data_IF_043873823662
#
_entry.id   IF_043873823662
#
_cell.length_a   1.000
_cell.length_b   1.000
_cell.length_c   1.000
_cell.angle_alpha   90.00
_cell.angle_beta   90.00
_cell.angle_gamma   90.00
#
_symmetry.space_group_name_H-M   'P 1'
#
loop_
_entity.id
_entity.type
_entity.pdbx_description
1 polymer ?
#
# COMPACT_ATOMS: atom_id res chain seq x y z
N UNK A 1 -14.14 8.89 20.61
CA UNK A 1 -13.76 9.40 19.51
C UNK A 1 -13.51 8.41 18.46
N UNK A 2 -13.91 8.62 17.45
CA UNK A 2 -13.77 7.51 16.04
C UNK A 2 -12.35 7.71 15.89
N UNK A 3 -11.39 7.15 15.71
CA UNK A 3 -10.29 7.03 15.12
C UNK A 3 -10.15 6.36 13.86
N UNK A 4 -11.07 6.59 13.05
CA UNK A 4 -11.15 5.90 11.86
C UNK A 4 -11.13 7.19 10.62
N UNK A 5 -10.36 6.99 10.10
CA UNK A 5 -10.03 8.57 8.77
C UNK A 5 -11.56 8.52 7.84
N UNK A 6 -11.39 9.40 7.31
CA UNK A 6 -12.99 9.55 6.17
C UNK A 6 -12.48 8.37 5.28
N UNK A 7 -13.61 7.66 4.00
CA UNK A 7 -13.42 6.96 3.57
C UNK A 7 -13.07 7.81 2.61
N UNK A 8 -11.54 6.29 1.77
CA UNK A 8 -11.26 6.88 0.08
C UNK A 8 -12.66 6.90 -0.72
N UNK A 9 -12.21 8.44 -1.22
CA UNK A 9 -13.03 8.31 -2.63
C UNK A 9 -12.40 8.43 -3.79
N UNK A 10 -13.25 7.23 -4.77
CA UNK A 10 -12.37 6.91 -5.96
C UNK A 10 -13.03 7.32 -7.06
N UNK A 11 -12.40 8.26 -7.69
CA UNK A 11 -13.17 9.04 -9.65
C UNK A 11 -12.15 8.12 -10.42
N UNK A 12 -13.05 7.82 -11.25
CA UNK A 12 -12.52 6.88 -12.50
C UNK A 12 -13.26 7.70 -13.67
N UNK A 13 -12.23 8.38 -14.87
CA UNK A 13 -12.71 8.97 -16.30
C UNK A 13 -12.86 7.62 -17.21
N UNK A 14 -13.90 8.20 -18.29
CA UNK A 14 -13.60 6.89 -19.76
C UNK A 14 -14.06 8.21 -20.81
N UNK A 15 -13.88 7.62 -21.84
CA UNK A 15 -14.99 8.67 -23.19
C UNK A 15 -15.77 7.36 -23.15
N UNK A 16 -16.76 8.09 -23.90
CA UNK A 16 -18.03 7.46 -24.60
C UNK A 16 -17.44 7.26 -26.01
N UNK A 17 -18.25 6.71 -26.80
CA UNK A 17 -18.03 6.21 -28.10
C UNK A 17 -17.99 7.42 -29.01
N UNK A 18 -18.27 8.57 -28.70
CA UNK A 18 -17.83 10.10 -29.46
C UNK A 18 -16.41 10.66 -29.15
N UNK A 19 -15.94 9.61 -28.04
CA UNK A 19 -14.79 10.50 -27.77
C UNK A 19 -15.28 11.63 -26.29
N UNK A 20 -16.21 11.98 -25.99
CA UNK A 20 -16.68 12.81 -24.95
C UNK A 20 -16.36 12.33 -23.78
N UNK A 21 -15.38 12.65 -22.99
CA UNK A 21 -15.22 12.39 -21.45
C UNK A 21 -15.91 12.94 -20.68
N UNK A 22 -16.15 11.65 -19.69
CA UNK A 22 -16.93 10.89 -18.10
C UNK A 22 -16.62 10.81 -16.95
N UNK A 23 -16.88 11.04 -16.23
CA UNK A 23 -16.78 10.04 -15.10
C UNK A 23 -17.49 8.66 -14.78
N UNK A 24 -17.22 7.72 -15.33
CA UNK A 24 -17.37 6.54 -14.99
C UNK A 24 -18.07 5.90 -13.74
N UNK A 25 -17.32 6.11 -12.86
CA UNK A 25 -17.56 5.87 -11.59
C UNK A 25 -16.68 7.17 -10.64
N UNK A 26 -17.92 6.90 -9.56
CA UNK A 26 -17.65 8.17 -8.39
C UNK A 26 -18.16 7.49 -7.12
N UNK A 27 -17.05 6.86 -6.00
CA UNK A 27 -17.36 6.93 -4.84
C UNK A 27 -16.62 5.64 -4.17
N UNK A 28 -17.03 4.54 -3.17
CA UNK A 28 -15.46 3.94 -2.71
C UNK A 28 -14.92 3.22 -3.64
N UNK A 29 -14.09 2.92 -3.50
CA UNK A 29 -12.93 1.86 -3.84
C UNK A 29 -13.97 0.88 -4.08
N UNK A 30 -13.75 -0.01 -4.90
CA UNK A 30 -14.55 -1.51 -5.65
C UNK A 30 -13.76 -2.74 -4.96
N UNK A 31 -12.28 -2.23 -4.37
CA UNK A 31 -11.33 -3.73 -3.97
C UNK A 31 -10.77 -2.77 -2.64
N UNK A 32 -11.63 -3.25 -1.11
CA UNK A 32 -10.98 -3.41 0.22
C UNK A 32 -10.75 -4.32 0.45
N UNK A 33 -9.43 -4.48 1.48
CA UNK A 33 -9.01 -5.98 2.33
C UNK A 33 -8.92 -5.36 3.64
N UNK A 34 -8.72 -6.07 4.40
CA UNK A 34 -9.31 -5.47 6.04
C UNK A 34 -8.25 -7.21 6.66
N UNK A 35 -7.62 -7.49 7.51
CA UNK A 35 -6.78 -8.23 8.75
C UNK A 35 -7.70 -7.93 9.55
N UNK A 36 -8.33 -8.88 10.62
CA UNK A 36 -9.69 -9.16 12.09
C UNK A 36 -8.80 -8.68 12.79
N UNK A 37 -6.92 -9.13 12.99
CA UNK A 37 -6.33 -9.21 13.76
C UNK A 37 -5.60 -7.70 13.72
N UNK A 38 -5.96 -7.28 12.83
CA UNK A 38 -5.60 -5.42 13.09
C UNK A 38 -6.08 -4.24 12.07
N UNK A 39 -7.39 -4.29 13.68
CA UNK A 39 -8.64 -3.45 13.45
C UNK A 39 -8.06 -2.20 13.08
N UNK A 40 -8.33 -1.29 11.72
CA UNK A 40 -8.32 -0.08 11.40
C UNK A 40 -7.00 -0.68 10.14
N UNK A 41 -6.78 -1.41 10.26
CA UNK A 41 -5.33 -1.74 9.21
C UNK A 41 -6.74 -1.70 7.70
N UNK A 42 -6.72 -0.89 6.84
CA UNK A 42 -7.24 -0.67 5.57
C UNK A 42 -6.62 -0.74 4.21
N UNK A 43 -6.59 -1.58 3.27
CA UNK A 43 -6.33 -1.46 2.15
C UNK A 43 -6.93 -1.13 0.96
N UNK A 44 -7.06 0.04 0.58
CA UNK A 44 -7.62 0.58 -0.48
C UNK A 44 -7.14 0.40 -1.61
N UNK A 45 -7.16 -0.84 -2.63
CA UNK A 45 -6.65 -0.81 -4.08
C UNK A 45 -7.80 0.13 -4.79
N UNK A 46 -7.17 1.02 -5.24
CA UNK A 46 -7.44 2.18 -6.26
C UNK A 46 -7.05 2.07 -7.99
N UNK A 47 -6.46 1.12 -8.51
CA UNK A 47 -6.14 1.13 -9.91
C UNK A 47 -4.72 0.19 -10.34
N UNK A 48 -4.48 -0.62 -10.72
CA UNK A 48 -3.60 -1.20 -11.43
C UNK A 48 -3.12 -1.04 -12.92
N UNK A 49 -2.35 -1.15 -13.78
CA UNK A 49 -2.00 -1.38 -15.05
C UNK A 49 -1.09 -2.55 -15.19
N UNK A 50 -1.14 -3.05 -16.28
CA UNK A 50 -0.98 -4.61 -16.84
C UNK A 50 0.36 -4.84 -18.27
N UNK A 51 1.17 -3.44 -18.40
CA UNK A 51 1.46 -3.64 -19.49
C UNK A 51 2.40 -1.70 -19.26
N UNK A 52 3.21 -1.74 -20.14
CA UNK A 52 4.06 -0.44 -20.04
C UNK A 52 4.34 -0.50 -21.67
N UNK A 53 4.23 0.83 -22.32
CA UNK A 53 3.42 1.77 -21.94
C UNK A 53 1.87 1.23 -21.50
N UNK A 54 1.13 1.96 -20.84
CA UNK A 54 -0.31 1.23 -19.98
C UNK A 54 -1.34 1.52 -21.31
N UNK A 55 -2.18 0.41 -21.23
CA UNK A 55 -3.29 0.56 -21.71
C UNK A 55 -4.52 0.90 -21.44
N UNK A 56 -4.65 2.60 -21.83
CA UNK A 56 -5.52 3.68 -21.47
C UNK A 56 -6.83 3.15 -21.53
N UNK A 57 -7.07 2.40 -22.40
CA UNK A 57 -8.94 1.81 -22.32
C UNK A 57 -8.78 -0.15 -21.40
N UNK A 58 -8.06 -0.42 -21.30
CA UNK A 58 -8.21 -1.38 -20.35
C UNK A 58 -9.22 -1.16 -19.68
N UNK A 59 -9.91 -2.57 -19.00
CA UNK A 59 -11.03 -2.33 -18.37
C UNK A 59 -10.72 -2.32 -16.66
N UNK A 60 -11.83 -1.75 -16.13
CA UNK A 60 -10.99 -1.96 -14.65
C UNK A 60 -11.01 -3.49 -13.85
N UNK A 61 -9.69 -3.56 -13.18
CA UNK A 61 -9.98 -5.15 -13.39
C UNK A 61 -9.13 -5.17 -11.60
N UNK A 62 -9.31 -4.25 -10.86
CA UNK A 62 -8.73 -3.86 -9.40
C UNK A 62 -9.45 -4.50 -8.58
N UNK A 63 -10.70 -4.70 -8.44
CA UNK A 63 -10.93 -5.78 -7.74
C UNK A 63 -10.39 -7.69 -7.77
N UNK A 64 -9.72 -7.85 -9.02
CA UNK A 64 -8.94 -9.13 -9.06
C UNK A 64 -7.78 -9.18 -8.66
N UNK A 65 -6.88 -8.31 -7.94
CA UNK A 65 -6.18 -7.41 -7.48
C UNK A 65 -5.29 -8.58 -6.04
N UNK A 66 -4.91 -9.28 -6.07
CA UNK A 66 -3.98 -9.75 -4.99
C UNK A 66 -2.63 -9.47 -4.44
N UNK A 67 -2.33 -9.81 -3.16
CA UNK A 67 -1.03 -9.68 -3.03
C UNK A 67 -0.46 -8.20 -2.83
N UNK A 68 0.92 -8.09 -2.76
CA UNK A 68 1.27 -6.66 -2.77
C UNK A 68 2.13 -6.28 -4.44
N UNK A 69 2.31 -7.26 -5.04
CA UNK A 69 2.78 -7.41 -6.29
C UNK A 69 2.18 -6.61 -6.94
N UNK A 70 2.34 -5.74 -7.63
CA UNK A 70 2.23 -5.14 -9.16
C UNK A 70 1.94 -6.57 -10.19
N UNK A 71 1.03 -6.01 -11.46
CA UNK A 71 1.14 -7.40 -12.50
C UNK A 71 2.82 -6.51 -13.51
N UNK A 72 3.26 -7.73 -13.84
CA UNK A 72 4.43 -7.45 -14.74
C UNK A 72 4.02 -6.76 -15.94
N UNK A 73 5.28 -5.89 -15.56
CA UNK A 73 5.49 -4.77 -16.57
C UNK A 73 4.00 -3.72 -16.42
N UNK A 74 3.56 -3.59 -15.13
CA UNK A 74 2.76 -2.94 -14.55
C UNK A 74 2.86 -2.35 -13.22
N UNK A 75 1.42 -1.37 -12.41
CA UNK A 75 1.61 -0.70 -11.53
C UNK A 75 0.57 -1.06 -10.42
N UNK A 76 0.41 -0.66 -9.64
CA UNK A 76 -0.45 -0.84 -8.65
C UNK A 76 -0.65 0.56 -7.75
N UNK A 77 -1.70 0.87 -7.56
CA UNK A 77 -1.89 2.37 -6.95
C UNK A 77 -3.05 1.83 -5.51
N UNK A 78 -2.27 2.14 -4.14
CA UNK A 78 -3.61 1.72 -3.29
C UNK A 78 -3.12 2.81 -2.46
N UNK A 79 -4.26 3.07 -1.29
CA UNK A 79 -4.19 3.67 -0.18
C UNK A 79 -4.48 2.80 1.19
N UNK A 80 -3.52 3.16 2.10
CA UNK A 80 -3.16 2.06 2.99
C UNK A 80 -3.93 2.97 4.28
N UNK A 81 -4.72 2.77 5.36
CA UNK A 81 -4.75 3.14 6.52
C UNK A 81 -4.03 2.53 7.65
N UNK A 82 -3.48 3.41 8.29
CA UNK A 82 -2.88 2.39 9.36
C UNK A 82 -3.19 3.07 10.58
N UNK A 83 -3.73 2.26 11.58
CA UNK A 83 -3.85 2.49 12.89
C UNK A 83 -2.29 2.41 13.48
N UNK A 84 -2.55 2.99 14.71
CA UNK A 84 -1.22 3.22 15.77
C UNK A 84 -0.85 1.71 16.22
N UNK A 85 0.39 1.66 15.94
CA UNK A 85 1.09 -0.10 16.54
C UNK A 85 0.84 0.06 18.12
N UNK A 86 0.42 -1.31 18.69
CA UNK A 86 0.19 -1.86 19.76
C UNK A 86 1.50 -1.45 20.51
N UNK A 87 1.60 -1.25 21.53
CA UNK A 87 2.66 -0.96 22.39
C UNK A 87 3.39 -2.33 22.60
N UNK A 88 2.83 -3.29 22.90
CA UNK A 88 3.06 -4.80 22.86
C UNK A 88 4.10 -5.27 22.11
N UNK A 89 5.63 -5.62 21.83
CA UNK A 89 5.93 -6.15 20.63
C UNK A 89 5.08 -7.69 20.07
N UNK A 90 4.98 -8.41 20.78
CA UNK A 90 4.22 -9.69 20.73
C UNK A 90 2.83 -9.26 20.14
N UNK A 91 2.13 -8.38 20.35
CA UNK A 91 1.14 -8.55 19.80
C UNK A 91 1.05 -7.59 18.70
N UNK A 92 2.14 -6.59 18.24
CA UNK A 92 2.78 -6.11 16.89
C UNK A 92 3.20 -7.10 15.88
N UNK A 93 3.28 -8.09 16.71
CA UNK A 93 4.31 -9.70 15.78
C UNK A 93 3.21 -10.03 15.20
N UNK A 94 2.22 -10.71 16.47
CA UNK A 94 1.48 -11.32 15.88
C UNK A 94 0.60 -10.54 14.66
N UNK A 95 0.11 -9.37 14.79
CA UNK A 95 -0.55 -8.31 13.70
C UNK A 95 -0.04 -8.76 12.75
N UNK A 96 1.29 -8.13 12.61
CA UNK A 96 2.13 -8.25 11.02
C UNK A 96 2.18 -9.94 10.35
N UNK A 97 2.49 -10.49 11.40
CA UNK A 97 2.27 -12.01 11.06
C UNK A 97 0.66 -12.62 9.91
N UNK A 98 -0.35 -11.98 10.92
CA UNK A 98 -1.50 -12.57 9.97
C UNK A 98 -1.60 -11.42 8.95
N UNK A 99 -1.10 -9.77 8.71
CA UNK A 99 -1.39 -9.07 7.95
C UNK A 99 -0.23 -9.96 6.47
N UNK A 100 0.77 -10.65 6.81
CA UNK A 100 1.94 -11.25 5.59
C UNK A 100 0.90 -12.03 5.16
N UNK A 101 0.21 -13.30 6.10
CA UNK A 101 -0.17 -14.31 5.57
C UNK A 101 -1.71 -14.22 5.11
N UNK A 102 -2.35 -12.87 5.40
CA UNK A 102 -3.74 -13.10 4.54
C UNK A 102 -3.58 -12.06 3.65
N UNK A 103 -2.56 -11.18 3.48
CA UNK A 103 -2.76 -10.22 2.07
C UNK A 103 -1.44 -10.18 1.39
N UNK A 104 -0.46 -10.54 2.22
CA UNK A 104 1.21 -10.07 1.17
C UNK A 104 1.91 -11.41 1.33
N UNK A 105 1.24 -12.64 0.79
CA UNK A 105 2.21 -13.67 0.45
C UNK A 105 3.02 -13.46 -0.47
N UNK A 106 2.68 -13.00 -1.30
CA UNK A 106 3.91 -12.55 -2.60
C UNK A 106 4.95 -11.55 -2.29
N UNK A 107 5.31 -11.06 -0.87
CA UNK A 107 6.15 -10.08 -0.27
C UNK A 107 7.51 -11.27 -0.13
N UNK A 108 9.04 -11.14 -0.08
CA UNK A 108 9.72 -11.25 0.77
C UNK A 108 9.87 -11.17 1.89
N UNK A 109 9.39 -11.75 2.91
CA UNK A 109 8.97 -11.68 4.19
C UNK A 109 9.79 -12.49 5.29
N UNK A 110 11.30 -12.64 4.92
CA UNK A 110 12.35 -13.83 5.77
C UNK A 110 12.75 -12.83 6.25
N UNK A 111 12.40 -13.27 7.90
CA UNK A 111 13.03 -11.96 8.96
C UNK A 111 14.48 -12.94 9.39
N UNK A 112 15.38 -11.99 10.06
CA UNK A 112 16.53 -11.96 10.63
C UNK A 112 16.18 -12.01 11.81
N UNK A 113 17.63 -12.28 12.84
CA UNK A 113 16.95 -12.48 14.26
C UNK A 113 17.37 -11.10 14.54
N UNK A 114 16.49 -10.74 15.43
CA UNK A 114 15.98 -9.01 15.64
C UNK A 114 15.60 -7.77 14.84
N UNK A 115 15.34 -8.02 13.74
CA UNK A 115 14.77 -7.17 12.59
C UNK A 115 13.24 -7.18 13.17
N UNK A 116 12.90 -5.83 12.97
CA UNK A 116 11.50 -5.14 13.06
C UNK A 116 10.43 -6.49 11.97
N UNK A 117 9.35 -6.85 12.74
CA UNK A 117 8.11 -7.46 12.01
C UNK A 117 8.10 -7.88 11.00
N UNK A 118 7.95 -5.96 10.62
CA UNK A 118 7.22 -6.21 9.34
C UNK A 118 8.11 -5.87 8.16
N UNK A 119 9.41 -6.33 8.01
CA UNK A 119 10.40 -5.94 6.89
C UNK A 119 9.86 -7.17 6.47
N UNK A 120 9.99 -6.43 4.94
CA UNK A 120 9.86 -7.38 3.84
C UNK A 120 10.80 -6.65 2.47
N UNK A 121 11.02 -7.61 1.64
CA UNK A 121 11.27 -6.77 0.31
C UNK A 121 10.55 -7.03 -0.94
N UNK A 122 10.12 -6.17 -2.02
CA UNK A 122 9.84 -6.19 -3.38
C UNK A 122 10.59 -5.83 -4.22
N UNK A 123 10.42 -6.61 -5.26
CA UNK A 123 10.89 -6.34 -7.35
C UNK A 123 10.27 -5.29 -7.32
N UNK A 124 10.17 -3.97 -6.11
CA UNK A 124 9.39 -2.76 -7.01
C UNK A 124 10.33 -1.15 -6.77
N UNK A 125 9.79 -0.34 -7.87
CA UNK A 125 9.97 1.14 -7.18
C UNK A 125 8.78 1.69 -6.76
N UNK A 126 8.67 2.19 -5.75
CA UNK A 126 7.57 2.41 -5.02
C UNK A 126 7.84 4.07 -4.47
N UNK A 127 6.13 4.80 -4.60
CA UNK A 127 6.26 6.31 -4.91
C UNK A 127 5.36 5.80 -3.09
N UNK A 128 5.71 6.32 -2.04
CA UNK A 128 5.19 6.10 -0.56
C UNK A 128 4.83 7.47 -0.66
N UNK A 129 3.91 7.82 -0.55
CA UNK A 129 3.18 9.72 -0.18
C UNK A 129 2.75 9.27 1.08
N UNK A 130 2.61 10.10 2.30
CA UNK A 130 2.06 10.34 3.55
C UNK A 130 0.89 11.35 3.24
N UNK A 131 -0.33 10.34 3.21
CA UNK A 131 -1.75 11.49 3.34
C UNK A 131 -2.28 12.45 4.01
N UNK A 132 -1.98 11.37 5.10
CA UNK A 132 -2.48 12.20 6.50
C UNK A 132 -1.76 11.22 7.48
N UNK A 133 -1.49 12.32 8.69
CA UNK A 133 -0.65 11.84 9.77
C UNK A 133 0.57 11.39 10.11
N UNK A 134 1.26 10.48 10.72
CA UNK A 134 3.11 10.40 10.49
C UNK A 134 3.12 8.97 10.17
N UNK A 135 4.19 8.46 9.77
CA UNK A 135 4.82 7.09 9.93
C UNK A 135 6.58 6.92 9.75
N UNK A 136 6.33 6.10 10.50
CA UNK A 136 8.16 5.81 10.00
C UNK A 136 8.59 4.62 9.26
N UNK A 137 8.87 4.69 8.47
CA UNK A 137 10.12 4.27 7.44
C UNK A 137 11.54 3.60 7.99
N UNK A 138 11.22 1.99 8.07
CA UNK A 138 12.47 1.41 8.90
C UNK A 138 13.29 0.98 7.58
N UNK A 139 14.59 0.98 7.59
CA UNK A 139 15.20 0.27 6.95
C UNK A 139 16.60 -0.39 7.60
N UNK A 140 16.87 -1.55 7.08
CA UNK A 140 18.36 -2.23 8.01
C UNK A 140 19.51 -1.44 8.77
N UNK A 141 19.84 -0.06 8.09
CA UNK A 141 20.50 0.68 9.12
C UNK A 141 20.57 1.81 9.50
N UNK A 142 19.01 2.38 8.91
CA UNK A 142 18.44 3.54 9.38
C UNK A 142 16.62 3.59 9.44
N UNK A 143 16.20 4.44 10.37
CA UNK A 143 15.01 4.99 10.11
C UNK A 143 14.42 6.16 9.81
N UNK A 144 13.90 7.21 9.35
CA UNK A 144 13.16 7.98 9.21
C UNK A 144 11.44 8.31 9.92
N UNK A 145 11.52 9.24 10.43
CA UNK A 145 10.13 9.86 10.34
C UNK A 145 8.95 10.45 9.50
N UNK A 146 8.18 10.14 8.10
CA UNK A 146 7.42 11.25 7.36
C UNK A 146 6.56 11.43 8.08
N UNK A 147 5.72 12.54 7.62
CA UNK A 147 4.43 13.73 7.78
C UNK A 147 3.73 13.58 6.38
N UNK A 148 2.70 13.80 6.68
CA UNK A 148 1.82 14.15 5.26
C UNK A 148 2.53 15.39 4.45
N UNK A 149 2.44 15.05 3.09
CA UNK A 149 2.90 15.61 2.85
C UNK A 149 4.32 15.41 2.00
N UNK A 150 5.37 14.36 2.69
CA UNK A 150 6.28 13.50 2.63
C UNK A 150 6.22 12.45 1.42
N UNK A 151 7.51 12.15 0.82
CA UNK A 151 7.66 11.37 -0.24
C UNK A 151 8.70 10.35 -0.44
N UNK A 152 8.65 9.28 -0.32
CA UNK A 152 9.69 8.06 0.45
C UNK A 152 9.72 7.53 -1.19
N UNK A 153 10.91 7.32 -1.68
CA UNK A 153 10.90 6.41 -3.16
C UNK A 153 11.88 5.16 -2.22
N UNK A 154 10.84 4.01 -2.83
CA UNK A 154 11.67 2.95 -2.05
C UNK A 154 11.91 2.18 -3.58
N UNK A 155 13.14 1.72 -3.08
CA UNK A 155 14.13 0.69 -4.65
C UNK A 155 14.79 -0.36 -4.32
N UNK A 156 13.44 -1.56 -4.31
CA UNK A 156 13.63 -2.85 -3.84
C UNK A 156 14.53 -3.19 -2.45
N UNK A 157 14.68 -2.16 -1.65
CA UNK A 157 15.36 -2.37 -0.44
C UNK A 157 14.31 -3.00 0.44
N UNK A 158 15.67 -3.87 1.41
CA UNK A 158 14.24 -4.41 2.64
C UNK A 158 13.90 -3.46 3.65
N UNK A 159 12.64 -3.32 4.10
CA UNK A 159 12.09 -2.51 4.50
C UNK A 159 10.75 -2.75 5.56
N UNK A 160 10.50 -1.81 6.84
CA UNK A 160 9.49 -1.62 7.22
C UNK A 160 8.50 -0.22 7.34
N UNK A 161 7.22 -0.33 7.24
CA UNK A 161 6.24 0.27 8.13
C UNK A 161 5.97 0.18 9.36
N UNK A 162 5.79 1.68 9.86
CA UNK A 162 5.50 1.69 11.43
C UNK A 162 4.66 2.55 12.38
N UNK A 163 3.47 3.15 12.51
CA UNK A 163 2.98 4.17 13.25
C UNK A 163 3.14 4.08 14.54
N UNK A 164 4.32 4.75 15.23
CA UNK A 164 4.74 5.17 16.47
C UNK A 164 3.60 6.34 16.93
N UNK A 165 3.02 7.00 16.05
CA UNK A 165 2.38 8.47 16.35
C UNK A 165 1.40 8.35 17.54
N UNK A 166 0.81 7.30 17.46
CA UNK A 166 -0.45 7.06 18.46
C UNK A 166 -1.69 7.70 18.02
N UNK A 167 -1.34 7.92 16.15
CA UNK A 167 -2.73 8.22 15.98
C UNK A 167 -2.98 7.63 14.49
N UNK A 168 -3.56 7.65 14.30
CA UNK A 168 -4.02 7.05 12.19
C UNK A 168 -2.88 7.79 11.38
N UNK A 169 -2.61 7.17 10.42
CA UNK A 169 -1.91 7.33 9.36
C UNK A 169 -2.51 7.05 8.23
N UNK A 170 -2.66 7.74 6.88
CA UNK A 170 -2.94 7.28 5.48
C UNK A 170 -1.61 7.42 4.35
N UNK A 171 -1.32 6.76 3.65
CA UNK A 171 -0.20 6.61 2.71
C UNK A 171 -0.91 6.04 1.22
N UNK A 172 -0.34 6.83 0.82
CA UNK A 172 -0.73 6.35 -0.95
C UNK A 172 0.71 5.55 -1.49
N UNK A 173 0.58 4.43 -2.23
CA UNK A 173 1.76 3.87 -2.47
C UNK A 173 1.39 3.10 -3.87
N UNK A 174 2.12 3.47 -4.74
CA UNK A 174 2.29 3.30 -5.95
C UNK A 174 3.34 2.41 -6.78
N UNK A 175 3.20 1.42 -6.58
CA UNK A 175 4.32 0.30 -6.85
C UNK A 175 4.25 0.13 -8.09
N UNK A 176 5.03 -0.21 -8.90
CA UNK A 176 6.21 -0.37 -10.54
C UNK A 176 6.97 -1.13 -10.35
N UNK A 177 6.50 -2.41 -11.08
CA UNK A 177 6.86 -3.65 -11.38
C UNK A 177 8.40 -3.29 -12.12
N UNK A 178 9.59 -3.58 -11.30
CA UNK A 178 11.15 -3.68 -11.47
C UNK A 178 11.90 -5.29 -11.59
N UNK A 179 12.89 -4.69 -11.95
CA UNK A 179 13.95 -5.83 -12.25
C UNK A 179 15.23 -5.43 -11.53
N UNK A 180 15.60 -6.57 -10.97
CA UNK A 180 17.15 -6.44 -10.43
C UNK A 180 18.38 -6.54 -11.66
N UNK A 181 17.68 -6.45 -12.57
CA UNK A 181 19.01 -6.45 -14.00
C UNK A 181 19.46 -5.55 -14.10
N UNK A 182 20.94 -5.36 -14.56
CA UNK A 182 21.59 -3.85 -15.00
C UNK A 182 21.60 -4.22 -16.56
#
# INVERSE_FOLDING_TARGET
MHNELPPVRRVVTENDKNGKSFFVSDGPPTSIREVAERPGYRVNNIWRTSASPALIKAADDIHTHQGIMPPKNGTVLRIIDYPPDPQDPLELKKQLDAMFSHLYKDAGHDLKEGEHPGMHITETVDYAIVLFGQMTAILESEETVLNAGDVLIQRGTNHAWTNRSGKPARIAFILIDGSNQE
#
